data_IF_419411694612
#
_entry.id   IF_419411694612
#
_cell.length_a   1.000
_cell.length_b   1.000
_cell.length_c   1.000
_cell.angle_alpha   90.00
_cell.angle_beta   90.00
_cell.angle_gamma   90.00
#
_symmetry.space_group_name_H-M   'P 1'
#
loop_
_entity.id
_entity.type
_entity.pdbx_description
1 polymer ?
#
# COMPACT_ATOMS: atom_id res chain seq x y z
N UNK A 1 1.85 -19.23 13.13
CA UNK A 1 1.51 -20.52 13.35
C UNK A 1 1.20 -20.85 14.69
N UNK A 2 2.17 -20.67 15.60
CA UNK A 2 2.19 -20.83 17.15
C UNK A 2 1.33 -20.25 17.53
N UNK A 3 0.59 -19.11 17.24
CA UNK A 3 -0.60 -18.53 17.78
C UNK A 3 -1.65 -18.75 17.26
N UNK A 4 -2.15 -19.29 16.08
CA UNK A 4 -2.99 -20.37 15.22
C UNK A 4 -3.38 -21.57 15.84
N UNK A 5 -2.02 -22.02 16.49
CA UNK A 5 -2.02 -23.64 16.97
C UNK A 5 -2.61 -23.27 18.45
N UNK A 6 -2.71 -22.47 19.12
CA UNK A 6 -3.35 -22.11 20.56
C UNK A 6 -4.72 -21.62 19.86
N UNK A 7 -5.07 -21.08 19.30
CA UNK A 7 -6.46 -20.49 19.19
C UNK A 7 -6.55 -19.68 17.54
N UNK A 8 -7.65 -20.20 16.97
CA UNK A 8 -7.58 -19.83 15.05
C UNK A 8 -7.92 -18.22 14.70
N UNK A 9 -6.59 -17.57 14.45
CA UNK A 9 -6.45 -16.13 13.95
C UNK A 9 -7.25 -16.22 12.80
N UNK A 10 -8.35 -15.39 12.83
CA UNK A 10 -9.41 -15.07 11.77
C UNK A 10 -8.50 -14.00 10.88
N UNK A 11 -8.10 -13.08 11.17
CA UNK A 11 -7.34 -12.05 10.14
C UNK A 11 -5.87 -11.51 10.75
N UNK A 12 -5.46 -11.18 9.95
CA UNK A 12 -3.92 -10.81 9.93
C UNK A 12 -4.20 -9.42 8.99
N UNK A 13 -3.89 -8.26 10.10
CA UNK A 13 -3.62 -6.64 9.77
C UNK A 13 -2.59 -6.41 9.13
N UNK A 14 -1.78 -6.25 8.23
CA UNK A 14 -0.67 -5.93 8.30
C UNK A 14 -0.53 -4.86 6.91
N UNK A 15 0.43 -3.66 6.53
CA UNK A 15 0.61 -3.17 5.09
C UNK A 15 0.98 -4.06 3.78
N UNK A 16 0.02 -3.61 3.10
CA UNK A 16 0.38 -4.63 1.86
C UNK A 16 -0.44 -3.32 0.47
N UNK A 17 0.46 -3.20 -0.31
CA UNK A 17 0.18 -2.23 -1.50
C UNK A 17 1.23 -2.45 -2.41
N UNK A 18 0.71 -1.29 -3.68
CA UNK A 18 1.93 -1.17 -4.58
C UNK A 18 3.80 -0.50 -4.52
N UNK A 19 3.40 0.18 -3.19
CA UNK A 19 4.17 0.63 -2.47
C UNK A 19 5.17 -0.11 -1.45
N UNK A 20 4.32 -1.08 -1.18
CA UNK A 20 4.61 -2.29 0.98
C UNK A 20 4.59 -3.35 0.45
N UNK A 21 5.35 -4.79 -0.18
CA UNK A 21 5.38 -6.18 0.10
C UNK A 21 5.91 -6.96 0.57
N UNK A 22 6.61 -6.17 2.05
CA UNK A 22 7.12 -6.48 3.08
C UNK A 22 6.96 -7.80 3.69
N UNK A 23 5.53 -8.06 3.73
CA UNK A 23 3.87 -9.03 4.11
C UNK A 23 4.18 -10.33 3.27
N UNK A 24 4.67 -10.26 2.13
CA UNK A 24 5.22 -11.53 1.34
C UNK A 24 6.32 -12.25 1.37
N UNK A 25 7.34 -11.54 2.49
CA UNK A 25 8.26 -12.18 2.94
C UNK A 25 8.15 -12.93 4.00
N UNK A 26 7.27 -12.47 4.88
CA UNK A 26 7.11 -12.69 6.34
C UNK A 26 5.65 -13.45 6.29
N UNK A 27 4.82 -12.70 6.69
CA UNK A 27 3.15 -13.43 6.90
C UNK A 27 2.22 -14.22 5.75
N UNK A 28 2.40 -13.67 4.70
CA UNK A 28 1.67 -14.21 3.73
C UNK A 28 1.25 -15.27 3.28
N UNK A 29 2.84 -15.96 3.56
CA UNK A 29 2.71 -17.32 2.97
C UNK A 29 2.01 -18.30 4.04
N UNK A 30 2.11 -17.78 5.57
CA UNK A 30 1.31 -18.41 6.78
C UNK A 30 0.09 -18.03 6.04
N UNK A 31 -0.85 -16.78 6.13
CA UNK A 31 -1.77 -16.40 5.86
C UNK A 31 -2.73 -17.27 5.23
N UNK A 32 -2.25 -17.32 3.80
CA UNK A 32 -2.13 -18.54 2.67
C UNK A 32 -2.46 -20.20 3.36
N UNK A 33 -1.71 -20.90 3.88
CA UNK A 33 -1.43 -21.75 4.69
C UNK A 33 -2.53 -22.63 5.65
N UNK A 34 -2.85 -21.26 6.60
CA UNK A 34 -3.16 -21.20 7.53
C UNK A 34 -5.02 -21.14 7.18
N UNK A 35 -5.18 -20.29 6.05
CA UNK A 35 -6.81 -19.89 5.58
C UNK A 35 -7.44 -18.28 6.21
N UNK A 36 -5.91 -17.78 6.45
CA UNK A 36 -6.33 -16.37 7.67
C UNK A 36 -6.17 -15.09 6.85
N UNK A 37 -7.69 -14.48 6.95
CA UNK A 37 -7.50 -13.30 6.24
C UNK A 37 -6.81 -12.79 5.94
N UNK A 38 -6.11 -11.50 5.01
CA UNK A 38 -5.64 -10.18 4.87
C UNK A 38 -6.60 -9.39 5.40
N UNK A 39 -6.03 -8.49 5.72
CA UNK A 39 -6.20 -6.88 6.34
C UNK A 39 -5.55 -6.01 5.60
N UNK A 40 -5.43 -5.32 4.33
CA UNK A 40 -4.41 -4.47 4.16
C UNK A 40 -4.56 -3.19 4.57
N UNK A 41 -3.86 -2.57 5.68
CA UNK A 41 -3.54 -1.13 5.72
C UNK A 41 -3.06 -0.26 5.40
N UNK A 42 -3.23 0.68 5.10
CA UNK A 42 -2.50 1.60 3.90
C UNK A 42 -2.27 1.37 2.29
N UNK A 43 -3.68 0.38 1.90
CA UNK A 43 -3.31 -0.09 0.58
C UNK A 43 -3.08 1.01 -0.41
N UNK A 44 -3.45 2.43 -0.26
CA UNK A 44 -3.46 3.50 -1.03
C UNK A 44 -2.29 4.02 -0.77
N UNK A 45 -0.73 3.43 -0.45
CA UNK A 45 0.50 4.00 0.21
C UNK A 45 0.60 5.25 0.73
N UNK A 46 -0.61 5.17 1.29
CA UNK A 46 -0.64 6.49 2.65
C UNK A 46 -1.17 7.47 1.39
N UNK A 47 -1.80 7.48 0.53
CA UNK A 47 -2.14 8.54 -0.62
C UNK A 47 -1.46 8.73 -1.50
N UNK A 48 -0.23 8.01 -1.48
CA UNK A 48 1.12 8.54 -2.58
C UNK A 48 0.23 8.35 -3.80
N UNK A 49 -0.37 6.34 -3.69
CA UNK A 49 -0.59 5.75 -4.61
C UNK A 49 -1.96 6.30 -5.79
N UNK A 50 -2.69 7.74 -5.21
CA UNK A 50 -3.43 8.07 -5.67
C UNK A 50 -2.95 9.47 -6.38
N UNK A 51 -1.67 9.69 -6.60
CA UNK A 51 -0.77 10.43 -7.19
C UNK A 51 -1.57 12.37 -6.31
N UNK A 52 -2.23 12.12 -5.12
CA UNK A 52 -2.67 12.97 -4.38
C UNK A 52 -1.45 14.43 -3.94
N UNK A 53 -0.27 13.67 -3.59
CA UNK A 53 0.62 14.52 -3.45
C UNK A 53 1.99 13.41 -3.90
N UNK A 54 3.27 14.08 -4.16
CA UNK A 54 4.83 13.87 -4.86
C UNK A 54 5.71 13.46 -3.77
N UNK A 55 5.52 15.12 -3.04
CA UNK A 55 6.96 15.65 -2.19
C UNK A 55 5.92 15.71 -1.05
N UNK A 56 5.82 15.23 0.22
CA UNK A 56 5.03 15.37 1.61
C UNK A 56 5.90 17.14 1.89
N UNK A 57 6.93 17.17 1.90
CA UNK A 57 7.36 18.17 2.23
C UNK A 57 7.21 19.81 1.64
N UNK A 58 6.79 19.53 0.30
CA UNK A 58 5.55 20.98 -0.20
C UNK A 58 4.75 20.54 -0.55
N UNK A 59 3.78 19.64 -0.56
CA UNK A 59 2.35 19.31 -0.84
C UNK A 59 1.67 19.10 0.31
N UNK A 60 1.62 18.81 1.49
CA UNK A 60 1.21 18.60 2.34
C UNK A 60 1.40 19.40 3.39
N UNK A 61 0.48 19.53 4.41
CA UNK A 61 0.30 20.63 5.54
C UNK A 61 1.82 20.51 6.70
N UNK A 62 1.67 21.40 7.34
CA UNK A 62 2.90 21.65 8.28
C UNK A 62 3.11 20.56 9.00
N UNK A 63 1.64 20.12 9.97
CA UNK A 63 1.60 18.98 10.56
C UNK A 63 1.67 17.43 10.37
N UNK A 64 1.91 17.56 8.68
CA UNK A 64 1.59 15.98 8.37
C UNK A 64 2.73 15.04 8.77
N UNK A 65 1.98 14.10 9.24
CA UNK A 65 3.36 12.98 9.73
C UNK A 65 4.11 12.47 8.74
N UNK A 66 3.79 12.26 7.48
CA UNK A 66 4.31 11.85 6.41
C UNK A 66 5.73 12.59 5.63
N UNK A 67 5.67 14.48 6.13
CA UNK A 67 6.99 14.63 6.30
C UNK A 67 8.08 14.01 7.42
N UNK A 68 7.52 13.23 7.95
CA UNK A 68 8.67 12.45 8.74
C UNK A 68 9.24 11.31 8.10
N UNK A 69 8.16 11.07 6.92
CA UNK A 69 9.07 9.75 6.02
C UNK A 69 9.86 9.28 5.50
N UNK A 70 10.77 8.86 5.21
CA UNK A 70 11.99 8.98 4.07
C UNK A 70 11.35 8.68 2.70
N UNK A 71 10.53 7.75 2.67
CA UNK A 71 9.59 7.46 1.25
C UNK A 71 9.40 8.80 0.48
N UNK A 72 9.00 9.88 1.61
CA UNK A 72 8.00 10.57 1.03
C UNK A 72 8.91 11.95 1.12
N UNK A 73 9.89 12.72 0.93
CA UNK A 73 10.43 13.42 1.42
C UNK A 73 12.20 13.49 0.96
N UNK A 74 12.93 14.63 0.07
CA UNK A 74 13.97 15.11 -0.65
C UNK A 74 14.18 14.42 -1.74
N UNK A 75 14.96 12.84 -2.13
CA UNK A 75 15.59 12.43 -3.17
C UNK A 75 14.55 11.33 -3.56
N UNK A 76 14.36 10.96 -2.00
CA UNK A 76 13.26 9.87 -2.34
C UNK A 76 12.00 10.03 -3.14
N UNK A 77 11.68 10.95 -2.34
CA UNK A 77 10.01 11.83 -3.26
C UNK A 77 10.33 11.38 -4.39
N UNK A 78 11.31 12.15 -4.64
CA UNK A 78 11.76 12.55 -6.32
C UNK A 78 12.20 11.01 -7.58
N UNK A 79 12.78 10.25 -6.68
CA UNK A 79 12.61 9.11 -7.29
C UNK A 79 11.36 8.15 -7.47
N UNK A 80 10.54 7.80 -6.24
CA UNK A 80 9.37 7.51 -5.69
C UNK A 80 8.07 8.08 -6.79
N UNK A 81 8.17 9.62 -7.14
CA UNK A 81 7.18 10.00 -7.92
C UNK A 81 7.29 9.59 -9.06
N UNK A 82 8.34 8.78 -9.85
CA UNK A 82 8.12 8.38 -11.24
C UNK A 82 7.77 7.07 -11.19
N UNK A 83 7.50 6.41 -9.88
CA UNK A 83 6.80 5.42 -9.62
C UNK A 83 5.51 5.31 -9.97
N UNK A 84 4.71 6.49 -10.22
CA UNK A 84 3.38 6.76 -10.72
C UNK A 84 3.15 6.21 -11.52
N UNK A 85 4.00 6.33 -12.80
CA UNK A 85 3.63 6.46 -14.22
C UNK A 85 3.09 5.62 -14.56
N UNK A 86 3.30 3.99 -14.41
CA UNK A 86 2.56 2.90 -14.75
C UNK A 86 1.14 2.72 -13.96
N UNK A 87 0.84 3.46 -12.83
CA UNK A 87 -0.39 3.57 -12.56
C UNK A 87 -1.18 4.61 -13.11
N UNK A 88 -0.72 5.51 -13.25
CA UNK A 88 -1.35 6.72 -14.17
C UNK A 88 -1.83 6.19 -15.81
N UNK A 89 -0.73 5.94 -16.55
CA UNK A 89 -0.94 4.93 -17.45
C UNK A 89 -2.09 4.25 -17.72
N UNK A 90 -2.63 3.12 -16.94
CA UNK A 90 -3.17 1.93 -16.42
C UNK A 90 -4.20 2.49 -16.21
N UNK A 91 -4.65 3.85 -14.86
CA UNK A 91 -5.68 4.31 -14.47
C UNK A 91 -6.80 4.56 -16.00
N UNK A 92 -5.58 5.90 -17.00
CA UNK A 92 -6.09 6.44 -18.04
C UNK A 92 -6.60 5.38 -19.01
N UNK A 93 -5.74 4.49 -19.68
CA UNK A 93 -6.40 3.34 -20.51
C UNK A 93 -8.27 2.49 -19.77
N UNK A 94 -8.44 2.50 -18.51
CA UNK A 94 -9.49 1.98 -18.02
C UNK A 94 -10.68 3.31 -17.95
N UNK A 95 -10.18 5.07 -18.02
CA UNK A 95 -10.64 5.60 -17.17
C UNK A 95 -11.24 5.47 -16.31
N UNK A 96 -10.37 4.91 -15.39
CA UNK A 96 -10.29 5.02 -14.24
C UNK A 96 -9.40 6.05 -13.27
N UNK A 97 -9.60 5.92 -11.85
CA UNK A 97 -8.32 6.41 -11.25
C UNK A 97 -7.25 5.91 -10.37
N UNK A 98 -6.05 6.22 -10.21
CA UNK A 98 -4.97 5.97 -9.98
C UNK A 98 -5.09 4.56 -8.49
N UNK A 99 -5.94 5.60 -7.68
CA UNK A 99 -6.52 4.74 -6.40
C UNK A 99 -7.52 3.69 -6.61
N UNK A 100 -8.62 3.23 -7.77
CA UNK A 100 -8.89 1.86 -8.04
C UNK A 100 -7.98 1.14 -9.19
N UNK A 101 -6.46 1.59 -9.71
CA UNK A 101 -5.97 0.71 -9.96
C UNK A 101 -5.44 0.26 -9.19
N UNK A 102 -4.53 0.87 -7.77
CA UNK A 102 -3.96 0.25 -6.90
C UNK A 102 -5.03 -0.62 -5.52
N UNK A 103 -6.18 -0.77 -5.81
CA UNK A 103 -7.14 -1.47 -4.89
C UNK A 103 -7.64 -2.32 -5.87
N UNK A 104 -7.66 -2.39 -7.23
CA UNK A 104 -8.12 -3.70 -8.03
C UNK A 104 -6.88 -4.64 -8.00
N UNK A 105 -5.75 -3.97 -8.25
CA UNK A 105 -4.27 -4.59 -7.73
C UNK A 105 -4.59 -5.64 -6.13
N UNK A 106 -4.71 -4.83 -5.51
CA UNK A 106 -4.37 -5.58 -4.34
C UNK A 106 -5.66 -6.76 -4.11
N UNK A 107 -6.92 -6.77 -4.64
CA UNK A 107 -7.63 -8.22 -4.88
C UNK A 107 -7.27 -8.74 -5.67
N UNK A 108 -7.11 -8.57 -7.11
CA UNK A 108 -6.21 -9.38 -8.31
C UNK A 108 -4.67 -10.75 -7.34
N UNK A 109 -4.20 -9.64 -6.89
CA UNK A 109 -2.77 -9.68 -6.71
C UNK A 109 -3.06 -10.94 -5.09
N UNK A 110 -3.87 -11.14 -4.41
CA UNK A 110 -4.84 -11.55 -3.32
C UNK A 110 -5.63 -13.11 -4.32
N UNK A 111 -5.86 -12.85 -4.66
CA UNK A 111 -6.54 -14.48 -5.90
C UNK A 111 -5.42 -15.07 -6.15
N UNK A 112 -4.11 -14.45 -6.58
CA UNK A 112 -3.10 -15.19 -7.33
C UNK A 112 -2.29 -16.18 -6.47
N UNK A 113 -2.19 -15.13 -5.41
CA UNK A 113 -1.88 -16.10 -3.59
C UNK A 113 -2.71 -17.32 -3.43
N UNK A 114 -4.13 -16.82 -3.93
CA UNK A 114 -4.98 -17.71 -3.20
C UNK A 114 -5.79 -17.29 -1.62
N UNK A 115 -5.75 -16.09 -1.51
CA UNK A 115 -5.46 -15.49 -0.10
C UNK A 115 -7.02 -14.14 -0.55
N UNK A 116 -7.87 -14.87 0.86
CA UNK A 116 -9.06 -14.08 1.28
C UNK A 116 -8.40 -12.02 1.31
N UNK A 117 -9.14 -11.42 0.93
CA UNK A 117 -8.25 -10.02 1.28
C UNK A 117 -9.52 -9.39 1.40
N UNK A 118 -9.41 -7.93 2.83
CA UNK A 118 -10.12 -7.20 2.96
C UNK A 118 -9.59 -5.94 3.30
N UNK A 119 -8.99 -4.99 2.09
CA UNK A 119 -8.51 -3.99 2.56
C UNK A 119 -9.14 -2.51 3.11
N UNK A 120 -8.65 -2.04 3.68
CA UNK A 120 -9.25 -0.76 4.91
C UNK A 120 -8.57 0.31 3.87
N UNK A 121 -9.35 0.92 2.68
CA UNK A 121 -8.48 2.45 2.62
C UNK A 121 -9.35 3.33 3.13
N UNK A 122 -8.72 4.56 3.56
CA UNK A 122 -9.20 5.29 5.10
C UNK A 122 -10.08 6.28 4.06
N UNK A 123 -11.23 6.85 4.63
CA UNK A 123 -11.48 8.26 4.29
C UNK A 123 -12.43 8.49 4.63
N UNK A 124 -12.57 10.12 4.62
CA UNK A 124 -13.77 10.96 5.61
C UNK A 124 -14.96 11.37 4.19
N UNK A 125 -14.92 11.28 3.28
CA UNK A 125 -15.89 12.11 2.25
C UNK A 125 -16.52 10.19 1.51
N UNK A 126 -17.59 10.51 1.37
CA UNK A 126 -18.63 9.79 0.65
C UNK A 126 -18.26 9.31 -0.95
N UNK A 127 -17.80 10.34 -1.39
CA UNK A 127 -17.44 10.13 -2.77
C UNK A 127 -16.06 9.38 -3.12
N UNK A 128 -15.33 9.62 -2.08
CA UNK A 128 -13.77 8.67 -2.04
C UNK A 128 -14.00 7.24 -1.64
N UNK A 129 -15.56 6.73 -0.47
CA UNK A 129 -15.75 5.58 -0.26
C UNK A 129 -16.32 5.76 -2.00
N UNK A 130 -17.20 5.68 -2.32
CA UNK A 130 -17.71 4.84 -4.36
C UNK A 130 -16.63 5.28 -4.80
N UNK A 131 -15.73 5.98 -4.99
CA UNK A 131 -14.90 5.80 -5.70
C UNK A 131 -13.93 4.32 -5.62
N UNK A 132 -13.34 4.12 -4.22
CA UNK A 132 -12.88 3.07 -3.96
C UNK A 132 -13.46 1.93 -4.20
N UNK A 133 -15.06 1.80 -3.92
CA UNK A 133 -15.70 0.39 -3.86
C UNK A 133 -15.83 0.27 -5.65
N UNK A 134 -15.61 1.31 -6.78
CA UNK A 134 -16.03 0.99 -7.87
C UNK A 134 -14.67 0.53 -8.71
N UNK A 135 -13.53 0.54 -7.76
CA UNK A 135 -12.09 -0.47 -7.64
C UNK A 135 -12.65 -1.98 -7.93
N UNK A 136 -13.31 -2.71 -7.63
CA UNK A 136 -14.00 -3.94 -7.38
C UNK A 136 -14.82 -4.19 -9.17
N UNK A 137 -14.81 -3.69 -9.66
CA UNK A 137 -15.18 -3.72 -11.13
C UNK A 137 -14.07 -3.52 -12.26
N UNK A 138 -12.70 -2.97 -11.75
CA UNK A 138 -11.71 -3.08 -12.30
C UNK A 138 -11.04 -4.63 -12.55
N UNK A 139 -10.97 -5.22 -13.62
CA UNK A 139 -10.19 -5.93 -14.17
C UNK A 139 -9.00 -5.94 -14.47
N UNK A 140 -7.69 -6.02 -13.95
CA UNK A 140 -6.61 -5.36 -14.81
C UNK A 140 -6.03 -6.65 -15.38
N UNK A 141 -5.41 -6.81 -16.74
CA UNK A 141 -4.94 -7.66 -17.97
C UNK A 141 -3.47 -8.42 -17.06
N UNK A 142 -2.94 -9.44 -17.21
CA UNK A 142 -1.90 -9.83 -17.22
C UNK A 142 -0.46 -9.15 -17.62
N UNK A 143 -0.55 -8.57 -18.43
CA UNK A 143 0.61 -7.42 -18.88
C UNK A 143 0.42 -6.27 -18.07
N UNK A 144 -0.51 -5.71 -17.65
CA UNK A 144 -0.78 -4.29 -16.61
C UNK A 144 -0.30 -4.85 -15.22
N UNK A 145 -0.74 -6.26 -14.82
CA UNK A 145 -0.18 -6.87 -13.98
C UNK A 145 1.53 -6.71 -13.63
N UNK A 146 1.64 -6.93 -14.06
CA UNK A 146 3.58 -7.07 -15.12
C UNK A 146 4.16 -5.85 -14.99
N UNK A 147 3.42 -4.69 -15.80
CA UNK A 147 3.62 -3.79 -15.24
C UNK A 147 4.04 -2.82 -13.62
N UNK A 148 2.73 -3.63 -13.23
CA UNK A 148 2.97 -2.62 -11.50
C UNK A 148 3.59 -3.51 -10.84
N UNK A 149 4.14 -5.14 -10.72
CA UNK A 149 5.11 -5.93 -9.90
C UNK A 149 6.45 -5.06 -9.39
N UNK A 150 7.23 -4.57 -10.26
CA UNK A 150 8.32 -4.18 -10.34
C UNK A 150 8.50 -2.58 -9.47
N UNK A 151 7.32 -2.29 -8.98
CA UNK A 151 7.15 -0.89 -8.36
C UNK A 151 7.84 -0.89 -6.81
N UNK A 152 7.48 -1.81 -5.85
CA UNK A 152 7.75 -2.11 -4.58
C UNK A 152 9.58 -2.31 -4.55
N UNK A 153 9.98 -2.79 -5.38
CA UNK A 153 11.18 -2.75 -5.05
C UNK A 153 12.06 -1.96 -5.73
N UNK A 154 11.91 -0.95 -6.36
CA UNK A 154 11.81 0.15 -6.41
C UNK A 154 12.04 1.33 -5.27
N UNK A 155 10.76 1.23 -4.48
CA UNK A 155 10.62 2.58 -3.81
C UNK A 155 12.08 2.69 -2.92
N UNK A 156 12.19 3.96 -3.02
CA UNK A 156 13.86 4.54 -2.34
C UNK A 156 13.27 5.16 -0.84
N UNK A 157 13.80 5.03 0.37
CA UNK A 157 13.77 5.00 1.39
C UNK A 157 13.04 4.00 2.44
N UNK A 158 13.34 4.62 3.58
CA UNK A 158 12.88 3.59 4.21
C UNK A 158 11.25 3.75 4.47
N UNK A 159 10.41 3.01 5.15
CA UNK A 159 8.90 2.89 5.50
C UNK A 159 8.88 3.83 6.44
N UNK A 160 9.38 3.97 8.00
CA UNK A 160 9.26 4.30 9.00
C UNK A 160 10.80 5.46 9.24
N UNK A 161 10.83 6.65 9.74
CA UNK A 161 12.03 7.46 10.43
C UNK A 161 12.45 6.09 11.33
N UNK A 162 13.80 6.67 11.22
CA UNK A 162 15.14 5.50 12.18
C UNK A 162 14.10 5.65 13.46
N UNK A 163 13.78 4.76 14.23
CA UNK A 163 13.51 4.86 15.50
C UNK A 163 14.06 4.83 16.59
N UNK A 164 15.36 4.04 16.19
CA UNK A 164 16.55 3.80 17.36
C UNK A 164 16.42 5.39 18.56
N UNK A 165 16.27 6.59 18.00
CA UNK A 165 16.30 7.56 18.68
C UNK A 165 15.98 7.97 20.02
N UNK A 166 15.17 6.98 20.28
CA UNK A 166 13.71 6.92 21.10
C UNK A 166 13.97 6.34 22.66
N UNK A 167 14.74 6.15 23.31
CA UNK A 167 14.76 5.88 24.95
C UNK A 167 15.78 6.98 25.14
N UNK A 168 17.39 7.46 24.50
CA UNK A 168 18.55 8.40 25.48
C UNK A 168 18.07 9.72 25.39
N UNK A 169 17.29 9.94 24.17
CA UNK A 169 16.71 11.46 24.22
C UNK A 169 15.35 11.92 24.96
N UNK A 170 15.34 10.98 25.77
CA UNK A 170 13.91 11.49 26.39
C UNK A 170 14.41 11.42 27.98
N UNK A 171 15.74 10.43 28.40
CA UNK A 171 16.38 10.97 29.56
C UNK A 171 17.60 11.85 29.74
N UNK A 172 17.46 12.93 29.02
CA UNK A 172 18.33 14.15 29.06
C UNK A 172 17.07 15.17 28.83
#
# INVERSE_FOLDING_TARGET
REAHAVHPVAALQSEWSLFSRDVEKSALGAAVELGVTLVPYSPLGRGFLTGAFTDAGKDLGEGDFRKQQPRFTGDNARANAALLEPVREIAAAHGATAAQVALAWVQQRAGLHGLTVVPIPGTRKRSRLLENVAATGLTLTAEELALLEPIADRVAGDRYPDMSLTSEAREK
#
